data_IF_624829653457
#
_entry.id   IF_624829653457
#
_cell.length_a   1.000
_cell.length_b   1.000
_cell.length_c   1.000
_cell.angle_alpha   90.00
_cell.angle_beta   90.00
_cell.angle_gamma   90.00
#
_symmetry.space_group_name_H-M   'P 1'
#
loop_
_entity.id
_entity.type
_entity.pdbx_description
1 polymer ?
#
# COMPACT_ATOMS: atom_id res chain seq x y z
N UNK A 1 -5.87 -1.96 -19.07
CA UNK A 1 -7.64 -1.18 -18.74
C UNK A 1 -8.45 -2.65 -19.12
N UNK A 2 -8.65 -2.61 -17.58
CA UNK A 2 -9.83 -4.17 -17.49
C UNK A 2 -11.34 -3.64 -17.33
N UNK A 3 -11.64 -2.35 -17.13
CA UNK A 3 -12.68 -1.74 -17.02
C UNK A 3 -13.31 -1.75 -18.27
N UNK A 4 -12.54 -0.92 -18.91
CA UNK A 4 -12.76 -0.43 -20.88
C UNK A 4 -12.30 -0.87 -21.78
N UNK A 5 -12.06 -2.82 -21.38
CA UNK A 5 -11.31 -3.15 -22.52
C UNK A 5 -10.38 -2.71 -23.48
N UNK A 6 -9.71 -2.70 -23.15
CA UNK A 6 -8.64 -1.66 -23.54
C UNK A 6 -8.84 -0.53 -24.81
N UNK A 7 -10.08 -0.35 -24.83
CA UNK A 7 -10.58 1.07 -25.57
C UNK A 7 -10.17 2.58 -25.76
N UNK A 8 -9.21 2.82 -23.99
CA UNK A 8 -8.52 3.61 -24.37
C UNK A 8 -6.87 4.05 -24.22
N UNK A 9 -6.27 2.98 -24.59
CA UNK A 9 -5.09 2.23 -25.05
C UNK A 9 -4.07 3.67 -25.42
N UNK A 10 -5.10 3.92 -26.60
CA UNK A 10 -4.20 5.65 -26.62
C UNK A 10 -4.91 6.57 -26.57
N UNK A 11 -5.47 6.68 -26.05
CA UNK A 11 -6.24 8.05 -25.25
C UNK A 11 -5.61 8.63 -24.25
N UNK A 12 -4.74 9.60 -25.18
CA UNK A 12 -3.75 10.49 -23.62
C UNK A 12 -3.98 11.80 -23.87
N UNK A 13 -4.84 12.33 -23.25
CA UNK A 13 -5.68 13.82 -22.82
C UNK A 13 -4.61 14.61 -22.51
N UNK A 14 -3.52 14.39 -22.18
CA UNK A 14 -2.58 15.20 -21.21
C UNK A 14 -1.28 15.37 -21.92
N UNK A 15 -0.70 14.86 -23.35
CA UNK A 15 -0.11 14.71 -24.64
C UNK A 15 1.61 14.73 -24.20
N UNK A 16 2.01 14.87 -22.89
CA UNK A 16 3.40 15.12 -22.68
C UNK A 16 3.40 14.24 -21.61
N UNK A 17 4.50 14.19 -21.65
CA UNK A 17 5.54 12.85 -20.82
C UNK A 17 6.17 13.62 -19.94
N UNK A 18 6.18 15.33 -19.90
CA UNK A 18 7.05 16.01 -19.22
C UNK A 18 6.26 17.10 -18.83
N UNK A 19 5.01 17.37 -19.04
CA UNK A 19 3.51 18.51 -18.76
C UNK A 19 4.49 19.28 -20.03
N UNK A 20 3.22 20.73 -20.20
CA UNK A 20 3.23 21.89 -21.38
C UNK A 20 2.90 22.77 -20.46
N UNK A 21 3.64 23.36 -19.45
CA UNK A 21 3.95 24.83 -19.01
C UNK A 21 3.14 25.94 -19.68
N UNK A 22 3.89 25.30 -21.26
CA UNK A 22 3.13 26.63 -21.67
C UNK A 22 1.35 26.71 -21.56
N UNK A 23 1.16 25.69 -22.68
CA UNK A 23 -1.21 25.25 -22.11
C UNK A 23 -0.95 25.19 -21.07
N UNK A 24 -0.47 24.91 -19.62
CA UNK A 24 -0.97 25.37 -18.60
C UNK A 24 -1.04 26.36 -18.36
N UNK A 25 -0.05 27.74 -18.28
CA UNK A 25 -0.36 29.52 -18.34
C UNK A 25 -0.97 29.71 -19.34
N UNK A 26 -1.64 29.13 -20.36
CA UNK A 26 -2.52 29.63 -21.37
C UNK A 26 -3.77 29.14 -20.42
N UNK A 27 -4.02 28.13 -20.10
CA UNK A 27 -5.40 27.92 -19.27
C UNK A 27 -5.72 28.74 -17.71
N UNK A 28 -4.49 28.56 -17.23
CA UNK A 28 -4.32 29.37 -15.75
C UNK A 28 -4.91 31.01 -16.61
N UNK A 29 -4.57 31.79 -17.70
CA UNK A 29 -4.68 32.84 -18.06
C UNK A 29 -6.23 32.99 -17.96
N UNK A 30 -7.16 31.91 -18.40
CA UNK A 30 -8.24 32.16 -18.57
C UNK A 30 -9.54 32.18 -17.03
N UNK A 31 -8.44 31.90 -16.18
CA UNK A 31 -8.89 31.49 -15.19
C UNK A 31 -9.39 32.79 -13.97
N UNK A 32 -10.46 32.69 -13.31
CA UNK A 32 -10.55 34.12 -12.37
C UNK A 32 -9.68 33.97 -11.18
N UNK A 33 -8.66 33.11 -11.19
CA UNK A 33 -7.32 33.49 -10.05
C UNK A 33 -6.06 34.00 -10.62
N UNK A 34 -5.84 34.29 -12.04
CA UNK A 34 -4.80 34.99 -12.99
C UNK A 34 -6.23 36.81 -12.99
N UNK A 35 -5.58 37.32 -12.58
CA UNK A 35 -6.19 38.90 -12.80
C UNK A 35 -5.48 39.30 -13.59
N UNK A 36 -4.47 39.49 -14.17
CA UNK A 36 -3.52 39.81 -15.01
C UNK A 36 -3.18 39.24 -16.38
N UNK A 37 -3.74 37.77 -16.52
CA UNK A 37 -3.82 36.83 -17.71
C UNK A 37 -2.08 36.87 -17.88
N UNK A 38 -1.72 36.37 -17.72
CA UNK A 38 0.19 36.49 -17.71
C UNK A 38 0.15 34.96 -17.64
N UNK A 39 -0.49 33.97 -17.19
CA UNK A 39 -0.56 32.49 -16.90
C UNK A 39 -0.51 32.41 -15.42
N UNK A 40 -0.83 32.92 -14.58
CA UNK A 40 0.50 32.84 -13.69
C UNK A 40 -1.15 32.94 -12.15
N UNK A 41 -1.31 32.24 -11.25
CA UNK A 41 -2.30 32.73 -10.50
C UNK A 41 -1.34 33.84 -9.74
N UNK A 42 -2.48 34.35 -9.15
CA UNK A 42 -1.89 36.28 -8.18
C UNK A 42 -2.72 36.27 -7.19
N UNK A 43 -3.42 35.32 -6.70
CA UNK A 43 -4.62 35.39 -5.78
C UNK A 43 -4.49 34.94 -4.49
N UNK A 44 -5.13 35.01 -3.22
CA UNK A 44 -4.40 34.52 -2.01
C UNK A 44 -4.78 32.90 -1.89
N UNK A 45 -6.34 32.66 -2.51
CA UNK A 45 -6.11 31.11 -3.01
C UNK A 45 -5.20 30.44 -3.22
N UNK A 46 -3.99 31.03 -3.98
CA UNK A 46 -3.22 30.22 -4.74
C UNK A 46 -2.01 29.95 -3.92
N UNK A 47 -2.07 30.18 -2.41
CA UNK A 47 -1.10 29.87 -1.62
C UNK A 47 -1.47 29.18 -0.64
N UNK A 48 -0.31 28.30 0.17
CA UNK A 48 -0.68 27.14 0.95
C UNK A 48 -1.78 26.19 0.92
N UNK A 49 -1.51 25.89 -0.58
CA UNK A 49 -2.63 24.70 -1.22
C UNK A 49 -1.99 23.52 -0.36
N UNK A 50 -2.80 22.79 0.41
CA UNK A 50 -2.05 21.29 1.02
C UNK A 50 -2.52 20.19 0.33
N UNK A 51 -1.16 19.53 0.30
CA UNK A 51 -1.03 18.44 -0.93
C UNK A 51 -1.16 17.03 0.18
N UNK A 52 -1.96 16.27 0.34
CA UNK A 52 -1.34 15.23 1.40
C UNK A 52 -1.09 14.53 0.98
N UNK A 53 -0.10 13.41 1.96
CA UNK A 53 1.14 12.31 0.82
C UNK A 53 1.15 11.06 2.79
N UNK A 54 1.19 10.08 2.15
CA UNK A 54 1.31 9.11 3.37
C UNK A 54 3.17 9.41 3.67
N UNK A 55 3.19 9.12 5.28
CA UNK A 55 4.30 8.47 4.91
C UNK A 55 5.42 6.76 4.59
N UNK A 56 4.54 6.09 4.93
CA UNK A 56 4.51 4.91 4.79
C UNK A 56 4.62 4.29 3.27
N UNK A 57 4.20 5.52 2.47
CA UNK A 57 4.39 4.77 0.99
C UNK A 57 6.13 5.16 0.36
N UNK A 58 6.65 4.17 0.09
CA UNK A 58 7.81 4.98 -0.56
C UNK A 58 7.54 5.95 -1.91
N UNK A 59 8.47 7.00 -1.93
CA UNK A 59 8.78 7.70 -3.29
C UNK A 59 7.54 8.80 -3.01
N UNK A 60 6.33 8.40 -2.10
CA UNK A 60 5.14 9.64 -2.60
C UNK A 60 5.62 11.17 -2.09
N UNK A 61 6.77 10.95 -0.79
CA UNK A 61 6.43 12.22 -0.64
C UNK A 61 7.91 12.84 -1.65
N UNK A 62 8.20 12.09 -2.14
CA UNK A 62 9.38 12.70 -3.19
C UNK A 62 8.91 12.90 -4.41
N UNK A 63 7.76 12.55 -5.11
CA UNK A 63 6.79 12.63 -5.73
C UNK A 63 5.47 13.55 -6.21
N UNK A 64 5.28 13.98 -4.33
CA UNK A 64 4.73 15.46 -3.97
C UNK A 64 5.40 16.40 -3.97
N UNK A 65 6.64 16.36 -3.67
CA UNK A 65 7.22 17.51 -3.86
C UNK A 65 7.49 18.17 -5.46
N UNK A 66 7.73 17.36 -6.29
CA UNK A 66 8.04 17.07 -7.78
C UNK A 66 6.80 17.95 -7.80
N UNK A 67 5.75 17.29 -7.86
CA UNK A 67 3.96 18.20 -8.39
C UNK A 67 4.06 19.64 -7.98
N UNK A 68 4.33 19.80 -6.75
CA UNK A 68 4.54 21.12 -6.13
C UNK A 68 5.39 21.92 -7.15
N UNK A 69 6.53 21.57 -7.01
CA UNK A 69 7.51 22.27 -7.57
C UNK A 69 7.22 22.82 -9.56
N UNK A 70 6.35 21.77 -10.09
CA UNK A 70 6.06 22.01 -11.32
C UNK A 70 4.72 22.67 -11.37
N UNK A 71 3.86 22.54 -10.59
CA UNK A 71 2.53 23.23 -10.33
C UNK A 71 3.03 24.70 -9.58
N UNK A 72 4.00 24.99 -9.02
CA UNK A 72 4.49 26.78 -8.58
C UNK A 72 4.96 27.62 -9.80
N UNK A 73 5.31 26.69 -11.47
CA UNK A 73 5.13 27.02 -12.60
C UNK A 73 4.33 27.85 -12.87
N UNK A 74 2.90 27.75 -12.17
CA UNK A 74 1.87 28.66 -12.91
C UNK A 74 1.42 29.94 -11.68
N UNK A 75 2.22 29.45 -10.64
CA UNK A 75 1.72 30.59 -9.40
C UNK A 75 0.85 29.65 -8.13
N UNK A 76 0.83 28.34 -8.28
CA UNK A 76 0.36 27.48 -7.20
C UNK A 76 1.40 26.95 -6.60
N UNK A 77 1.34 27.51 -5.07
CA UNK A 77 2.22 27.27 -4.06
C UNK A 77 1.43 26.25 -3.46
N UNK A 78 2.02 25.23 -3.18
CA UNK A 78 1.59 23.74 -2.85
C UNK A 78 2.67 23.57 -1.47
N UNK A 79 1.78 23.17 -0.60
CA UNK A 79 2.27 22.59 0.73
C UNK A 79 2.31 21.49 0.73
N UNK A 80 3.29 20.02 0.36
CA UNK A 80 3.15 19.15 0.75
C UNK A 80 3.35 18.59 2.52
N UNK A 81 2.41 17.79 2.72
CA UNK A 81 1.50 17.44 4.10
C UNK A 81 1.88 16.03 4.57
N UNK A 82 3.09 15.67 4.82
CA UNK A 82 3.21 14.15 4.66
C UNK A 82 2.89 13.63 6.18
N UNK A 83 1.86 12.18 6.14
CA UNK A 83 1.16 12.22 7.52
C UNK A 83 1.51 10.72 7.87
N UNK A 84 1.46 10.35 8.82
CA UNK A 84 0.78 8.58 9.08
C UNK A 84 -0.29 8.35 8.73
N UNK A 85 -0.57 6.95 8.34
CA UNK A 85 -1.56 6.22 7.78
C UNK A 85 -2.90 6.37 8.63
N UNK A 86 -2.89 6.62 9.54
CA UNK A 86 -4.30 6.70 10.05
C UNK A 86 -4.65 8.26 10.26
N UNK A 87 -4.01 8.76 10.27
CA UNK A 87 -4.14 10.82 10.03
C UNK A 87 -4.49 10.93 8.86
N UNK A 88 -3.93 10.37 8.20
CA UNK A 88 -3.99 10.70 6.59
C UNK A 88 -5.54 10.54 5.72
N UNK A 89 -5.93 8.88 6.11
CA UNK A 89 -7.24 8.32 6.40
C UNK A 89 -8.09 8.89 6.91
N UNK A 90 -8.53 9.35 7.83
CA UNK A 90 -8.85 9.98 8.75
C UNK A 90 -9.46 11.39 8.90
N UNK A 91 -8.06 12.18 7.81
CA UNK A 91 -8.17 13.86 7.06
C UNK A 91 -8.66 14.07 5.95
N UNK A 92 -8.16 13.16 4.87
CA UNK A 92 -8.93 13.29 3.75
C UNK A 92 -11.08 13.08 3.74
N UNK A 93 -10.44 12.30 4.30
CA UNK A 93 -12.48 12.20 4.11
C UNK A 93 -13.29 12.87 4.40
N UNK A 94 -12.63 13.70 5.30
CA UNK A 94 -14.13 14.97 5.84
C UNK A 94 -13.78 15.92 5.10
N UNK A 95 -14.78 16.49 4.24
CA UNK A 95 -15.10 17.59 3.26
C UNK A 95 -15.02 18.85 4.11
N UNK A 96 -14.86 19.05 5.86
CA UNK A 96 -15.00 20.36 5.94
C UNK A 96 -13.45 20.50 6.48
N UNK A 97 -12.74 19.23 6.25
CA UNK A 97 -11.23 19.85 6.60
C UNK A 97 -10.53 20.76 4.79
N UNK A 98 -11.14 20.70 4.02
CA UNK A 98 -10.97 21.33 2.94
C UNK A 98 -9.68 20.98 2.06
N UNK A 99 -9.17 19.95 1.91
CA UNK A 99 -8.42 19.40 1.72
C UNK A 99 -8.59 19.44 0.07
N UNK A 100 -7.24 20.27 -0.82
CA UNK A 100 -7.82 20.43 -2.13
C UNK A 100 -6.56 18.94 -3.22
N UNK A 101 -5.88 18.86 -2.42
CA UNK A 101 -4.69 17.89 -2.94
C UNK A 101 -4.35 16.61 -2.46
N UNK A 102 -4.69 15.54 -2.93
CA UNK A 102 -4.08 14.22 -2.21
C UNK A 102 -3.21 13.40 -3.20
N UNK A 103 -2.24 12.58 -2.77
CA UNK A 103 -1.54 11.42 -3.73
C UNK A 103 -2.02 9.96 -2.71
N UNK A 104 -2.76 9.10 -3.78
CA UNK A 104 -2.73 7.99 -3.07
C UNK A 104 -3.32 6.84 -4.65
N UNK A 105 -2.82 5.83 -4.20
CA UNK A 105 -3.36 4.58 -5.06
C UNK A 105 -4.31 4.54 -5.02
N UNK A 106 -5.29 3.90 -6.13
CA UNK A 106 -6.72 3.14 -6.25
C UNK A 106 -6.38 1.72 -6.49
N UNK A 107 -7.45 0.68 -5.95
CA UNK A 107 -7.59 -0.71 -6.77
C UNK A 107 -8.73 -0.78 -7.15
N UNK A 108 -8.89 -0.88 -7.91
CA UNK A 108 -10.07 -1.85 -8.68
C UNK A 108 -10.52 -3.14 -7.58
N UNK A 109 -12.08 -3.29 -7.25
CA UNK A 109 -12.41 -4.48 -6.85
C UNK A 109 -13.04 -4.96 -7.75
N UNK A 110 -13.59 -5.46 -8.76
CA UNK A 110 -14.33 -6.12 -9.85
C UNK A 110 -13.55 -5.39 -11.05
N UNK A 111 -13.53 -6.29 -12.39
CA UNK A 111 -13.47 -5.96 -13.73
C UNK A 111 -14.69 -5.61 -14.01
N UNK A 112 -15.36 -4.68 -13.67
CA UNK A 112 -16.49 -3.55 -14.21
C UNK A 112 -16.30 -2.05 -13.22
N UNK A 113 -16.69 -0.90 -14.84
CA UNK A 113 -16.34 0.28 -13.80
C UNK A 113 -17.17 0.86 -12.94
N UNK A 114 -18.29 0.04 -13.09
CA UNK A 114 -19.68 0.01 -12.14
C UNK A 114 -19.32 -0.15 -10.09
N UNK A 115 -18.19 -1.13 -10.34
CA UNK A 115 -17.29 -0.82 -8.76
C UNK A 115 -15.94 0.24 -8.77
N UNK A 116 -15.79 1.68 -9.97
CA UNK A 116 -15.01 2.22 -9.81
C UNK A 116 -15.78 3.56 -9.58
N UNK A 117 -16.52 3.98 -10.53
CA UNK A 117 -17.20 5.18 -11.39
C UNK A 117 -18.06 5.45 -10.46
N UNK A 118 -19.02 4.71 -9.97
CA UNK A 118 -19.96 5.23 -8.73
C UNK A 118 -19.42 5.80 -7.44
N UNK A 119 -18.60 4.86 -6.98
CA UNK A 119 -17.98 5.19 -5.53
C UNK A 119 -16.69 6.15 -5.00
N UNK A 120 -16.27 6.27 -6.77
CA UNK A 120 -15.48 7.63 -6.38
C UNK A 120 -16.16 9.10 -6.97
N UNK A 121 -16.77 9.00 -7.92
CA UNK A 121 -17.05 10.08 -8.40
C UNK A 121 -18.94 9.92 -8.43
N UNK A 122 -19.45 8.88 -8.29
CA UNK A 122 -21.13 9.45 -7.96
C UNK A 122 -21.28 10.29 -6.63
N UNK A 123 -22.41 11.34 -6.98
CA UNK A 123 -22.86 11.93 -5.77
C UNK A 123 -23.60 10.68 -4.56
N UNK A 124 -24.15 9.99 -4.86
CA UNK A 124 -24.66 9.08 -3.06
C UNK A 124 -23.15 8.72 -2.63
N UNK A 125 -21.95 8.63 -3.26
CA UNK A 125 -20.89 8.26 -2.46
C UNK A 125 -20.00 9.91 -1.51
N UNK A 126 -20.72 10.78 -2.27
CA UNK A 126 -20.06 12.40 -1.96
C UNK A 126 -20.21 12.38 -0.15
N UNK A 127 -19.41 12.15 0.49
CA UNK A 127 -19.60 12.61 2.07
C UNK A 127 -19.56 11.80 2.74
N UNK A 128 -19.22 10.32 2.50
CA UNK A 128 -19.57 9.02 3.02
C UNK A 128 -18.26 8.66 3.40
N UNK A 129 -17.62 9.34 4.77
CA UNK A 129 -16.26 9.11 5.13
C UNK A 129 -15.85 7.19 4.96
N UNK A 130 -14.66 7.25 4.34
CA UNK A 130 -14.87 6.09 4.08
C UNK A 130 -13.31 5.77 2.94
N UNK A 131 -12.81 6.31 2.09
CA UNK A 131 -11.98 6.43 0.83
C UNK A 131 -13.08 6.69 -0.30
N UNK A 132 -14.28 7.36 -0.55
CA UNK A 132 -15.06 6.85 -1.30
C UNK A 132 -15.75 8.74 -1.62
N UNK A 133 -16.13 9.15 -2.80
CA UNK A 133 -16.27 10.57 -2.82
C UNK A 133 -15.83 11.46 -3.07
N UNK A 134 -14.44 11.17 -2.73
CA UNK A 134 -13.41 12.41 -2.52
C UNK A 134 -13.33 13.73 -3.24
N UNK A 135 -13.63 13.76 -4.66
CA UNK A 135 -13.60 14.85 -5.55
C UNK A 135 -14.93 15.44 -4.95
N UNK A 136 -15.69 15.32 -4.28
CA UNK A 136 -16.92 16.19 -4.14
C UNK A 136 -17.91 16.29 -5.23
N UNK A 137 -17.61 15.32 -6.36
CA UNK A 137 -18.66 15.44 -7.40
C UNK A 137 -19.97 15.07 -7.28
N UNK A 138 -20.83 16.36 -7.83
CA UNK A 138 -22.44 16.03 -7.38
C UNK A 138 -22.32 16.44 -5.77
N UNK A 139 -21.93 16.91 -5.14
CA UNK A 139 -21.99 17.50 -3.88
C UNK A 139 -23.61 18.29 -3.80
N UNK A 140 -24.47 18.30 -3.47
CA UNK A 140 -25.44 19.29 -3.09
C UNK A 140 -25.13 20.43 -2.88
N UNK A 141 -26.10 21.82 -2.80
CA UNK A 141 -25.78 22.90 -2.64
C UNK A 141 -25.71 23.10 -1.01
N UNK A 142 -26.68 22.15 -0.50
CA UNK A 142 -26.80 22.01 0.91
C UNK A 142 -25.59 21.47 1.85
N UNK A 143 -24.97 20.40 0.80
CA UNK A 143 -23.83 19.98 1.75
C UNK A 143 -22.46 20.47 1.60
N UNK A 144 -22.47 21.04 -0.03
CA UNK A 144 -21.45 22.29 0.15
C UNK A 144 -21.52 23.48 1.33
N UNK A 145 -22.95 24.00 1.68
CA UNK A 145 -22.48 25.29 2.39
C UNK A 145 -22.95 24.34 3.98
N UNK A 146 -22.52 23.00 4.42
CA UNK A 146 -22.96 22.65 5.44
C UNK A 146 -21.36 22.00 6.22
N UNK A 147 -20.51 22.01 5.01
CA UNK A 147 -18.61 21.90 4.65
C UNK A 147 -18.49 23.34 4.51
N UNK A 148 -19.09 24.41 4.28
CA UNK A 148 -18.50 25.82 4.50
C UNK A 148 -17.63 26.06 3.36
N UNK A 149 -17.71 25.37 2.19
CA UNK A 149 -17.61 26.04 0.82
C UNK A 149 -18.45 27.00 0.42
N UNK A 150 -17.90 28.19 -0.28
CA UNK A 150 -18.49 28.99 -0.72
C UNK A 150 -19.07 29.25 -2.23
N UNK A 151 -19.07 27.94 -2.78
CA UNK A 151 -19.36 27.85 -4.24
C UNK A 151 -21.03 27.19 -3.52
N UNK A 152 -22.07 27.14 -4.78
CA UNK A 152 -23.66 26.71 -4.80
C UNK A 152 -23.20 25.39 -5.44
N UNK A 153 -22.31 25.08 -6.25
CA UNK A 153 -22.65 24.17 -7.34
C UNK A 153 -21.30 23.61 -7.58
N UNK A 154 -20.89 22.30 -7.75
CA UNK A 154 -20.03 21.27 -8.40
C UNK A 154 -20.24 20.96 -9.71
N UNK A 155 -19.61 20.35 -10.36
CA UNK A 155 -19.60 19.38 -11.25
C UNK A 155 -20.45 18.48 -11.24
N UNK A 156 -21.22 17.32 -11.60
CA UNK A 156 -22.11 16.22 -11.29
C UNK A 156 -22.07 15.15 -12.38
N UNK A 157 -21.73 13.70 -11.95
CA UNK A 157 -21.83 13.27 -13.58
C UNK A 157 -22.96 11.59 -13.58
N UNK A 158 -23.45 12.06 -12.49
CA UNK A 158 -24.62 11.44 -11.93
C UNK A 158 -25.53 10.46 -13.17
N UNK A 159 -25.78 11.25 -14.05
CA UNK A 159 -26.89 10.74 -15.16
C UNK A 159 -25.67 10.29 -16.20
N UNK A 160 -24.66 10.19 -16.08
CA UNK A 160 -23.88 9.59 -16.97
C UNK A 160 -23.11 8.18 -16.15
N UNK A 161 -22.90 7.89 -15.01
CA UNK A 161 -23.09 7.05 -14.33
C UNK A 161 -24.34 5.87 -14.58
N UNK A 162 -25.67 6.52 -14.37
CA UNK A 162 -26.51 6.21 -14.65
C UNK A 162 -27.53 5.34 -15.64
N UNK A 163 -26.90 6.13 -16.53
CA UNK A 163 -27.20 5.79 -18.35
C UNK A 163 -25.91 4.32 -18.35
N UNK A 164 -24.86 4.11 -17.77
CA UNK A 164 -24.20 3.04 -17.96
C UNK A 164 -24.32 1.83 -16.89
N UNK A 165 -25.02 2.31 -15.85
CA UNK A 165 -25.12 1.12 -15.02
C UNK A 165 -25.98 -0.34 -15.76
N UNK A 166 -27.30 0.48 -15.88
CA UNK A 166 -28.46 -0.96 -17.01
C UNK A 166 -27.47 -1.59 -18.07
N UNK A 167 -26.77 -1.13 -18.61
CA UNK A 167 -26.23 -1.89 -19.76
C UNK A 167 -25.51 -3.02 -19.44
N UNK A 168 -24.84 -4.05 -20.24
CA UNK A 168 -23.71 -5.05 -20.15
C UNK A 168 -22.63 -5.31 -21.40
N UNK A 169 -21.93 -6.23 -20.74
CA UNK A 169 -21.05 -6.67 -21.58
C UNK A 169 -20.06 -5.25 -22.41
N UNK A 170 -19.67 -5.46 -23.48
CA UNK A 170 -19.13 -3.79 -24.52
C UNK A 170 -20.11 -3.10 -24.78
N UNK A 171 -21.42 -2.71 -24.64
CA UNK A 171 -22.02 -1.80 -24.36
C UNK A 171 -21.77 -1.18 -22.82
N UNK A 172 -21.79 -1.43 -21.94
CA UNK A 172 -21.62 -0.90 -21.13
C UNK A 172 -20.26 -0.30 -20.38
N UNK A 173 -19.07 -1.77 -21.55
CA UNK A 173 -17.94 -1.31 -21.64
C UNK A 173 -17.47 0.56 -22.08
N UNK A 174 -18.27 0.11 -23.22
CA UNK A 174 -18.20 1.35 -24.12
C UNK A 174 -18.39 2.64 -23.56
N UNK A 175 -19.79 2.40 -22.49
CA UNK A 175 -20.23 3.78 -21.59
C UNK A 175 -19.31 4.26 -20.68
N UNK A 176 -18.85 3.43 -19.86
CA UNK A 176 -17.80 3.73 -19.57
C UNK A 176 -16.38 4.37 -19.71
N UNK A 177 -15.83 3.88 -20.89
CA UNK A 177 -15.10 4.89 -21.67
C UNK A 177 -15.09 5.81 -22.02
N UNK A 178 -16.30 6.58 -22.68
CA UNK A 178 -16.83 7.66 -22.51
C UNK A 178 -16.89 8.59 -21.91
N UNK A 179 -16.81 7.98 -20.56
CA UNK A 179 -17.44 8.43 -19.36
C UNK A 179 -15.98 9.09 -18.17
N UNK A 180 -14.67 8.00 -18.24
CA UNK A 180 -13.42 8.34 -18.41
C UNK A 180 -13.13 9.54 -19.11
N UNK A 181 -12.46 9.31 -21.01
CA UNK A 181 -12.47 10.53 -21.63
C UNK A 181 -13.11 11.88 -20.95
N UNK A 182 -14.72 11.62 -20.84
CA UNK A 182 -15.26 13.05 -20.16
C UNK A 182 -14.76 13.35 -18.97
N UNK A 183 -14.30 12.73 -18.02
CA UNK A 183 -14.02 12.70 -16.58
C UNK A 183 -12.13 13.20 -16.81
N UNK A 184 -11.49 12.84 -17.97
CA UNK A 184 -10.07 12.89 -18.11
C UNK A 184 -10.08 14.45 -18.92
N UNK A 185 -10.89 15.06 -19.67
CA UNK A 185 -10.68 16.01 -20.29
C UNK A 185 -11.73 17.20 -20.01
N UNK A 186 -12.73 16.93 -19.57
CA UNK A 186 -13.70 17.95 -19.32
C UNK A 186 -13.65 18.43 -17.77
N UNK A 187 -13.80 17.49 -16.68
CA UNK A 187 -13.82 17.47 -15.30
C UNK A 187 -13.09 17.60 -14.53
N UNK A 188 -12.27 16.77 -14.57
CA UNK A 188 -10.43 16.48 -14.25
C UNK A 188 -10.43 16.38 -12.70
N UNK A 189 -11.35 15.99 -12.19
CA UNK A 189 -11.47 15.32 -10.79
C UNK A 189 -10.39 14.99 -10.25
N UNK A 190 -9.85 14.00 -11.09
CA UNK A 190 -8.63 12.90 -10.71
C UNK A 190 -7.44 13.24 -11.80
N UNK A 191 -5.84 13.30 -11.75
CA UNK A 191 -4.86 13.21 -12.46
C UNK A 191 -4.25 12.08 -12.45
N UNK A 192 -4.04 11.09 -13.36
CA UNK A 192 -3.82 9.59 -13.31
C UNK A 192 -1.97 9.74 -13.81
N UNK A 193 -0.75 9.87 -12.40
CA UNK A 193 0.46 9.85 -12.96
C UNK A 193 1.12 8.68 -12.62
N UNK A 194 0.88 7.55 -12.65
CA UNK A 194 1.07 6.18 -13.24
C UNK A 194 0.87 5.23 -13.12
N UNK A 195 0.94 4.26 -13.63
CA UNK A 195 0.22 3.04 -13.72
C UNK A 195 1.03 1.89 -12.74
N UNK A 196 1.61 1.51 -11.55
CA UNK A 196 1.83 0.62 -11.02
C UNK A 196 2.48 -0.63 -12.22
N UNK A 197 3.21 -0.71 -12.11
CA UNK A 197 3.89 -2.56 -12.42
C UNK A 197 4.56 -3.43 -11.72
N UNK A 198 4.29 -4.66 -11.74
CA UNK A 198 5.08 -5.38 -10.85
C UNK A 198 5.77 -6.45 -11.48
N UNK A 199 7.17 -6.63 -11.10
CA UNK A 199 8.05 -7.55 -11.50
C UNK A 199 7.99 -9.09 -10.74
N UNK A 200 6.97 -10.26 -11.45
CA UNK A 200 7.17 -11.32 -10.92
C UNK A 200 8.94 -12.28 -11.00
N UNK A 201 9.11 -13.08 -10.13
CA UNK A 201 10.05 -13.78 -10.47
C UNK A 201 9.37 -14.96 -9.97
N UNK A 202 9.11 -16.31 -10.96
CA UNK A 202 8.76 -17.43 -11.17
C UNK A 202 10.04 -18.38 -10.90
N UNK A 203 9.66 -19.25 -9.91
CA UNK A 203 10.69 -20.72 -10.27
C UNK A 203 10.55 -21.12 -11.18
N UNK A 204 11.52 -22.01 -12.38
CA UNK A 204 11.05 -22.58 -13.60
C UNK A 204 10.15 -23.60 -13.24
N UNK A 205 10.38 -24.31 -11.91
CA UNK A 205 9.45 -24.93 -11.48
C UNK A 205 8.04 -25.05 -11.98
N UNK A 206 7.34 -23.68 -12.17
CA UNK A 206 6.09 -23.36 -11.96
C UNK A 206 5.69 -23.72 -13.83
N UNK A 207 4.86 -24.90 -14.00
CA UNK A 207 4.25 -24.99 -15.22
C UNK A 207 3.50 -24.36 -15.94
N UNK A 208 2.38 -23.91 -14.88
CA UNK A 208 1.28 -22.86 -15.44
C UNK A 208 1.60 -21.55 -14.27
N UNK A 209 1.16 -20.66 -14.81
CA UNK A 209 1.50 -19.47 -14.05
C UNK A 209 0.38 -18.76 -14.50
N UNK A 210 -0.80 -18.28 -13.63
CA UNK A 210 -1.77 -17.10 -13.70
C UNK A 210 -2.13 -16.19 -12.71
N UNK A 211 -2.31 -14.61 -13.26
CA UNK A 211 -2.37 -13.96 -12.18
C UNK A 211 -3.75 -13.60 -12.17
N UNK A 212 -4.29 -13.15 -10.87
CA UNK A 212 -5.66 -12.22 -9.92
C UNK A 212 -5.39 -11.23 -10.95
N UNK A 213 -6.71 -10.97 -11.59
CA UNK A 213 -6.79 -9.78 -12.32
C UNK A 213 -7.94 -8.95 -11.63
N UNK A 214 -8.33 -9.52 -10.53
CA UNK A 214 -9.34 -8.20 -9.46
C UNK A 214 -8.29 -7.14 -9.14
N UNK A 215 -6.98 -7.97 -8.84
CA UNK A 215 -6.17 -6.66 -7.74
C UNK A 215 -5.52 -6.00 -9.69
N UNK A 216 -4.69 -4.45 -8.91
CA UNK A 216 -4.23 -3.46 -9.18
C UNK A 216 -2.96 -3.39 -9.54
N UNK A 217 -2.78 -4.20 -9.03
CA UNK A 217 -1.02 -5.17 -9.17
C UNK A 217 -1.45 -6.53 -9.70
N UNK A 218 -1.32 -7.43 -10.56
CA UNK A 218 -1.02 -8.77 -11.56
C UNK A 218 -0.19 -9.22 -9.78
N UNK A 219 -1.28 -9.58 -8.91
CA UNK A 219 -0.81 -10.87 -7.99
C UNK A 219 -1.18 -12.66 -8.34
N UNK A 220 0.21 -13.06 -8.03
CA UNK A 220 -0.06 -14.69 -8.63
C UNK A 220 -1.59 -15.21 -7.83
N UNK A 221 -2.32 -16.05 -8.99
CA UNK A 221 -3.52 -16.94 -8.67
C UNK A 221 -3.22 -18.29 -7.07
N UNK A 222 -2.84 -17.87 -6.85
CA UNK A 222 -1.87 -19.47 -5.88
C UNK A 222 -2.92 -20.71 -6.38
N UNK A 223 -4.18 -20.34 -6.63
CA UNK A 223 -5.10 -21.68 -6.86
C UNK A 223 -4.87 -22.64 -8.50
N UNK A 224 -4.07 -21.44 -8.90
CA UNK A 224 -3.57 -21.65 -10.79
C UNK A 224 -2.73 -22.05 -10.65
N UNK A 225 -1.23 -21.86 -9.90
CA UNK A 225 -0.31 -22.32 -10.01
C UNK A 225 0.00 -24.09 -10.15
N UNK A 226 0.83 -24.28 -11.07
CA UNK A 226 1.28 -25.72 -11.44
C UNK A 226 2.78 -26.14 -11.30
N UNK A 227 3.26 -26.56 -10.52
CA UNK A 227 4.84 -27.17 -10.65
C UNK A 227 4.97 -28.80 -11.42
N UNK A 228 6.40 -28.57 -11.76
CA UNK A 228 6.73 -30.05 -12.59
C UNK A 228 6.97 -30.84 -10.95
N UNK A 229 6.04 -32.09 -11.46
CA UNK A 229 6.82 -32.99 -11.01
C UNK A 229 8.28 -33.51 -11.02
N UNK A 230 8.38 -33.34 -9.38
CA UNK A 230 10.03 -35.12 -9.33
C UNK A 230 11.26 -33.68 -9.83
N UNK A 231 11.14 -32.87 -9.42
CA UNK A 231 12.43 -31.80 -9.66
C UNK A 231 12.19 -31.08 -8.66
N UNK A 232 13.50 -31.61 -7.58
CA UNK A 232 14.20 -30.93 -6.68
C UNK A 232 14.38 -29.89 -7.32
N UNK A 233 14.16 -28.52 -6.43
CA UNK A 233 14.98 -27.18 -7.08
C UNK A 233 16.01 -27.21 -6.65
N UNK A 234 17.28 -26.74 -7.82
CA UNK A 234 18.20 -26.72 -7.43
C UNK A 234 18.61 -25.93 -6.16
N UNK A 235 19.75 -26.53 -5.27
CA UNK A 235 19.96 -25.64 -4.25
C UNK A 235 20.19 -24.47 -4.28
N UNK A 236 19.67 -23.51 -3.75
CA UNK A 236 19.43 -21.92 -3.16
C UNK A 236 21.01 -21.64 -3.33
N UNK A 237 21.58 -20.58 -4.61
CA UNK A 237 22.42 -20.28 -4.21
C UNK A 237 23.26 -20.19 -2.57
N UNK A 238 24.61 -20.42 -2.55
CA UNK A 238 24.90 -20.11 -0.58
C UNK A 238 24.89 -18.50 -0.85
N UNK A 239 24.53 -18.30 0.53
CA UNK A 239 24.88 -16.47 0.43
C UNK A 239 26.32 -16.63 1.06
N UNK A 240 26.40 -15.34 0.68
CA UNK A 240 27.81 -14.90 0.47
C UNK A 240 28.07 -14.19 1.85
N UNK A 241 27.44 -14.44 2.55
CA UNK A 241 27.84 -13.75 3.98
C UNK A 241 27.90 -15.16 4.81
N UNK A 242 28.08 -14.29 6.17
CA UNK A 242 28.55 -15.91 7.15
C UNK A 242 27.76 -16.25 7.90
N UNK A 243 27.40 -17.54 8.29
CA UNK A 243 26.32 -18.23 8.57
C UNK A 243 26.16 -18.89 9.93
N UNK A 244 25.73 -18.98 10.60
CA UNK A 244 26.54 -19.34 12.23
C UNK A 244 25.96 -20.87 11.77
N UNK A 245 26.36 -21.61 12.99
CA UNK A 245 26.46 -23.00 12.84
C UNK A 245 25.08 -23.50 13.35
N UNK A 246 24.07 -22.66 13.76
CA UNK A 246 22.80 -23.24 13.60
C UNK A 246 22.58 -24.31 12.99
N UNK A 247 22.11 -25.51 13.40
CA UNK A 247 21.72 -26.88 12.60
C UNK A 247 20.38 -26.54 11.31
N UNK A 248 20.72 -26.69 10.91
CA UNK A 248 19.44 -26.88 9.33
C UNK A 248 18.14 -27.82 10.31
N UNK A 249 17.13 -27.42 9.70
CA UNK A 249 15.85 -28.68 10.09
C UNK A 249 14.95 -27.88 10.20
N UNK A 250 13.58 -28.31 10.30
CA UNK A 250 12.65 -27.56 10.58
C UNK A 250 12.39 -27.63 12.45
N UNK A 251 11.86 -26.26 12.46
CA UNK A 251 11.69 -26.54 14.29
C UNK A 251 10.03 -25.99 14.20
N UNK A 252 9.48 -26.46 15.73
CA UNK A 252 8.10 -25.72 15.96
C UNK A 252 8.36 -25.19 17.45
N UNK A 253 7.43 -24.33 17.56
CA UNK A 253 7.30 -23.42 19.03
C UNK A 253 5.44 -22.98 19.36
N UNK A 254 5.36 -22.55 20.02
CA UNK A 254 3.90 -22.27 19.93
C UNK A 254 4.38 -21.02 21.38
N UNK A 255 3.38 -19.77 20.34
CA UNK A 255 3.38 -18.54 21.17
C UNK A 255 1.92 -18.60 21.87
N UNK A 256 1.58 -18.61 23.41
CA UNK A 256 0.41 -18.19 23.81
C UNK A 256 0.02 -16.90 24.17
N UNK A 257 -1.35 -16.93 24.72
CA UNK A 257 -1.76 -15.04 25.22
C UNK A 257 -1.03 -15.04 26.26
N UNK A 258 -0.57 -16.10 27.08
CA UNK A 258 0.01 -15.91 28.35
C UNK A 258 1.60 -15.82 28.29
N UNK A 259 2.13 -16.09 27.25
CA UNK A 259 3.80 -15.72 27.11
C UNK A 259 3.62 -14.40 26.76
N UNK A 260 2.81 -13.83 25.90
CA UNK A 260 2.63 -12.46 25.46
C UNK A 260 2.39 -11.61 26.17
N UNK A 261 1.52 -12.11 27.53
CA UNK A 261 1.05 -10.91 28.14
C UNK A 261 2.54 -11.53 29.46
N UNK A 262 3.14 -12.22 29.57
CA UNK A 262 4.28 -12.58 30.08
C UNK A 262 5.95 -11.81 29.37
N UNK A 263 5.98 -11.52 28.80
CA UNK A 263 7.05 -10.90 27.92
C UNK A 263 6.64 -9.52 27.51
N UNK A 264 4.87 -9.33 27.40
CA UNK A 264 4.37 -8.10 26.82
C UNK A 264 3.20 -7.66 27.53
N UNK A 265 3.37 -7.17 29.17
CA UNK A 265 2.08 -6.91 30.34
C UNK A 265 1.04 -5.90 29.14
N UNK A 266 1.42 -4.79 28.10
CA UNK A 266 0.41 -3.87 27.80
C UNK A 266 0.70 -3.87 26.37
N UNK A 267 0.74 -5.56 25.44
CA UNK A 267 -0.04 -5.72 23.97
C UNK A 267 -0.74 -5.11 23.73
N UNK A 268 -1.18 -4.62 22.94
CA UNK A 268 -2.33 -4.33 21.99
C UNK A 268 -3.39 -5.48 22.43
N UNK A 269 -4.53 -5.53 22.98
CA UNK A 269 -5.40 -6.60 22.94
C UNK A 269 -5.58 -7.07 21.12
N UNK A 270 -6.05 -5.71 20.68
CA UNK A 270 -5.88 -6.29 19.18
C UNK A 270 -4.80 -6.84 18.29
N UNK A 271 -3.82 -7.25 18.63
CA UNK A 271 -2.88 -7.67 17.90
C UNK A 271 -2.17 -9.19 18.66
N UNK A 272 -3.05 -9.19 19.91
CA UNK A 272 -2.59 -10.31 20.56
C UNK A 272 -2.94 -11.97 19.73
N UNK A 273 -4.43 -12.05 19.03
CA UNK A 273 -4.46 -12.85 18.37
C UNK A 273 -3.48 -13.10 17.00
N UNK A 274 -3.51 -12.05 15.96
CA UNK A 274 -2.32 -11.82 15.22
C UNK A 274 -0.77 -12.62 15.60
N UNK A 275 -0.25 -12.09 16.77
CA UNK A 275 0.96 -12.73 17.60
C UNK A 275 0.86 -14.42 17.75
N UNK A 276 -0.36 -14.81 18.53
CA UNK A 276 -0.16 -16.56 19.17
C UNK A 276 -0.70 -17.41 18.31
N UNK A 277 -0.13 -18.50 17.93
CA UNK A 277 -0.12 -19.53 17.44
C UNK A 277 0.87 -20.60 17.07
N UNK A 278 0.90 -21.21 16.63
CA UNK A 278 1.84 -22.65 16.04
C UNK A 278 2.82 -21.84 15.17
N UNK A 279 4.78 -21.85 15.68
CA UNK A 279 4.88 -21.60 14.55
C UNK A 279 6.08 -22.40 13.74
N UNK A 280 6.11 -23.09 12.32
CA UNK A 280 6.97 -23.77 11.71
C UNK A 280 7.85 -22.67 10.99
N UNK A 281 9.51 -23.16 11.72
CA UNK A 281 10.48 -22.98 10.99
C UNK A 281 11.25 -23.79 10.29
N UNK A 282 11.88 -23.40 8.85
CA UNK A 282 12.36 -23.94 8.70
C UNK A 282 14.14 -23.05 8.07
N UNK A 283 14.79 -23.39 8.85
CA UNK A 283 16.29 -23.11 8.90
C UNK A 283 17.50 -23.69 7.75
N UNK A 284 17.87 -23.18 6.82
CA UNK A 284 18.52 -23.80 5.86
C UNK A 284 19.35 -23.04 4.70
N UNK A 285 21.02 -23.35 5.40
CA UNK A 285 21.90 -22.69 5.59
C UNK A 285 21.74 -20.88 4.80
N UNK A 286 21.75 -19.99 5.89
CA UNK A 286 21.50 -19.08 6.10
C UNK A 286 20.08 -18.12 5.56
N UNK A 287 18.97 -19.15 5.44
CA UNK A 287 17.97 -18.60 5.27
C UNK A 287 16.63 -19.09 5.53
N UNK A 288 15.59 -18.52 6.17
CA UNK A 288 14.52 -18.83 6.68
C UNK A 288 13.18 -18.93 5.88
N UNK A 289 12.89 -19.76 6.27
CA UNK A 289 11.16 -19.55 5.78
C UNK A 289 10.02 -20.03 7.89
N UNK A 290 9.33 -19.18 8.22
CA UNK A 290 8.41 -19.64 9.05
C UNK A 290 6.90 -19.63 8.64
N UNK A 291 6.01 -20.46 9.06
CA UNK A 291 4.62 -20.39 8.82
C UNK A 291 3.85 -20.38 9.84
N UNK A 292 2.58 -19.61 10.25
CA UNK A 292 1.48 -20.10 11.47
C UNK A 292 0.52 -20.24 11.48
N UNK A 293 0.34 -21.28 12.29
CA UNK A 293 -0.98 -21.89 12.43
C UNK A 293 -2.06 -21.64 13.60
N UNK A 294 -3.09 -20.51 13.53
CA UNK A 294 -3.90 -20.71 14.58
C UNK A 294 -5.25 -20.94 14.52
N UNK A 295 -5.83 -21.09 15.57
CA UNK A 295 -7.42 -21.37 15.51
C UNK A 295 -8.43 -20.26 15.08
N UNK A 296 -7.71 -19.16 15.16
CA UNK A 296 -8.36 -17.61 14.96
C UNK A 296 -7.77 -17.39 13.59
N UNK A 297 -8.52 -16.30 12.65
CA UNK A 297 -7.86 -15.57 11.98
C UNK A 297 -6.37 -14.71 12.03
N UNK A 298 -5.02 -14.90 10.73
CA UNK A 298 -3.58 -14.35 11.15
C UNK A 298 -3.39 -13.76 9.54
N UNK A 299 -3.14 -12.27 9.64
CA UNK A 299 -2.62 -11.66 8.72
C UNK A 299 -1.20 -11.77 8.43
N UNK A 300 -0.76 -12.59 7.15
CA UNK A 300 0.36 -12.49 6.51
C UNK A 300 0.87 -13.83 7.98
N UNK A 301 0.49 -15.16 7.66
CA UNK A 301 0.56 -16.14 8.45
C UNK A 301 1.99 -16.87 8.09
N UNK A 302 2.87 -16.23 7.04
CA UNK A 302 4.13 -16.68 6.52
C UNK A 302 5.20 -15.23 6.18
N UNK A 303 6.30 -15.79 6.40
CA UNK A 303 7.45 -14.64 5.84
C UNK A 303 8.63 -15.71 5.85
N UNK A 304 9.56 -14.71 5.10
CA UNK A 304 10.91 -15.36 4.79
C UNK A 304 11.66 -14.51 5.02
N UNK A 305 13.52 -15.08 5.07
CA UNK A 305 14.56 -14.08 5.08
C UNK A 305 15.73 -14.75 4.99
N UNK A 306 16.68 -13.84 5.71
CA UNK A 306 18.12 -14.17 5.94
C UNK A 306 18.33 -14.40 7.34
N UNK A 307 19.15 -15.27 7.55
CA UNK A 307 19.83 -15.32 9.35
C UNK A 307 21.55 -15.20 8.67
N UNK A 308 22.33 -14.25 9.34
CA UNK A 308 23.52 -14.11 9.82
C UNK A 308 24.13 -14.28 10.47
N UNK A 309 25.59 -14.27 11.39
CA UNK A 309 26.09 -13.71 12.14
C UNK A 309 27.26 -15.08 12.62
N UNK A 310 27.85 -15.13 14.01
CA UNK A 310 29.01 -15.84 13.83
C UNK A 310 29.46 -16.22 15.12
N UNK A 311 29.50 -17.19 15.79
CA UNK A 311 29.69 -17.99 17.22
C UNK A 311 28.51 -18.01 17.42
N UNK A 312 28.32 -17.40 18.85
CA UNK A 312 27.10 -17.78 19.41
C UNK A 312 26.29 -16.41 18.85
N UNK A 313 25.81 -15.72 18.11
CA UNK A 313 25.14 -14.93 17.71
C UNK A 313 24.44 -14.89 16.31
N UNK A 314 23.44 -14.59 15.91
CA UNK A 314 22.61 -14.20 14.75
C UNK A 314 21.92 -13.27 14.79
N UNK A 315 21.43 -12.44 13.44
CA UNK A 315 20.70 -11.65 13.28
C UNK A 315 19.74 -12.28 12.41
N UNK A 316 18.66 -12.04 12.28
CA UNK A 316 17.61 -12.60 11.29
C UNK A 316 17.32 -10.98 10.69
N UNK A 317 17.18 -10.81 9.48
CA UNK A 317 16.17 -10.02 8.60
C UNK A 317 15.03 -10.58 7.80
N UNK A 318 14.12 -10.54 7.61
CA UNK A 318 12.48 -10.62 7.17
C UNK A 318 13.03 -9.82 6.11
N UNK A 319 12.61 -10.51 5.01
CA UNK A 319 12.21 -10.10 3.44
C UNK A 319 11.14 -9.77 2.85
N UNK A 320 10.15 -10.90 3.20
CA UNK A 320 9.16 -10.48 3.01
C UNK A 320 7.92 -11.34 3.93
N UNK A 321 6.78 -10.53 3.87
CA UNK A 321 6.20 -9.75 3.15
C UNK A 321 7.02 -8.48 3.09
N UNK A 322 6.35 -7.63 2.03
CA UNK A 322 7.61 -6.17 2.46
C UNK A 322 7.00 -5.41 3.30
N UNK A 323 6.04 -5.25 3.87
CA UNK A 323 5.81 -4.80 4.50
C UNK A 323 5.99 -4.67 6.31
N UNK A 324 6.35 -6.47 6.48
CA UNK A 324 6.71 -6.89 7.39
C UNK A 324 8.47 -6.85 7.45
N UNK A 325 9.53 -6.29 6.34
CA UNK A 325 10.17 -6.72 6.00
C UNK A 325 11.88 -5.80 6.87
N UNK A 326 12.07 -6.17 7.82
CA UNK A 326 13.27 -5.93 9.25
C UNK A 326 13.95 -6.87 8.97
N UNK A 327 15.26 -5.99 9.51
CA UNK A 327 16.30 -6.32 10.40
C UNK A 327 16.42 -6.42 11.91
N UNK A 328 16.32 -7.82 12.50
CA UNK A 328 16.09 -7.96 13.58
C UNK A 328 17.45 -7.43 14.62
N UNK A 329 17.31 -7.06 15.76
CA UNK A 329 18.79 -7.19 16.41
C UNK A 329 19.30 -8.27 16.86
N UNK A 330 20.43 -8.50 16.86
CA UNK A 330 21.45 -9.61 17.28
C UNK A 330 20.70 -10.19 18.64
N UNK A 331 20.23 -11.67 18.28
CA UNK A 331 20.36 -12.62 19.57
C UNK A 331 21.29 -13.35 19.55
N UNK A 332 21.58 -13.95 20.91
CA UNK A 332 22.57 -14.89 21.18
C UNK A 332 21.76 -16.84 21.14
N UNK A 333 21.80 -17.40 20.41
CA UNK A 333 21.58 -18.66 20.39
C UNK A 333 22.38 -19.46 21.02
N UNK A 334 21.83 -21.20 21.26
CA UNK A 334 22.03 -22.16 22.21
C UNK A 334 21.35 -23.25 21.37
N UNK A 335 21.79 -24.55 21.05
CA UNK A 335 21.37 -25.72 20.92
C UNK A 335 22.06 -26.51 21.37
N UNK A 336 20.98 -27.50 22.03
CA UNK A 336 21.44 -28.94 23.00
C UNK A 336 21.46 -30.33 22.40
N UNK A 337 20.85 -29.96 21.21
CA UNK A 337 20.50 -31.25 20.38
C UNK A 337 19.20 -31.15 20.14
N UNK A 338 18.22 -30.68 20.60
CA UNK A 338 16.78 -30.66 20.56
C UNK A 338 15.96 -29.82 20.53
N UNK A 339 16.45 -28.75 21.15
CA UNK A 339 15.81 -27.45 21.43
C UNK A 339 17.02 -25.90 21.18
N UNK A 340 16.34 -25.28 20.33
CA UNK A 340 16.67 -23.91 19.65
C UNK A 340 16.25 -22.78 20.95
N UNK A 341 17.43 -22.11 21.59
CA UNK A 341 17.48 -21.02 21.81
C UNK A 341 17.95 -19.69 22.14
N UNK A 342 17.42 -18.62 22.29
CA UNK A 342 17.76 -17.64 21.91
C UNK A 342 17.09 -16.33 22.94
N UNK A 343 18.36 -15.58 22.73
CA UNK A 343 18.49 -14.63 23.70
C UNK A 343 18.47 -13.25 22.88
N UNK A 344 17.71 -12.15 23.20
CA UNK A 344 18.07 -10.74 22.46
C UNK A 344 19.21 -9.76 23.07
N UNK A 345 20.33 -9.95 22.34
CA UNK A 345 20.89 -9.12 22.83
C UNK A 345 21.42 -7.50 23.45
N UNK A 346 20.47 -6.51 22.60
CA UNK A 346 19.81 -5.65 22.68
C UNK A 346 18.28 -5.24 22.77
N UNK A 347 17.96 -4.64 23.13
CA UNK A 347 17.06 -3.60 22.25
C UNK A 347 17.16 -1.86 21.93
N UNK A 348 18.26 -2.03 22.02
CA UNK A 348 18.69 -0.46 21.95
C UNK A 348 18.25 0.96 20.06
N UNK A 349 18.40 -0.26 19.51
CA UNK A 349 18.04 0.35 18.29
C UNK A 349 16.81 -0.16 17.83
N UNK A 350 15.98 -0.79 18.03
CA UNK A 350 14.35 -1.26 17.77
C UNK A 350 13.47 -0.09 17.61
N UNK A 351 13.59 0.62 18.61
CA UNK A 351 12.85 1.93 18.70
C UNK A 351 12.92 2.93 18.02
N UNK A 352 13.70 3.04 17.30
CA UNK A 352 14.16 3.40 16.15
C UNK A 352 13.49 3.05 14.54
N UNK A 353 13.43 2.00 14.32
CA UNK A 353 13.34 1.11 13.38
C UNK A 353 11.97 1.21 13.04
N UNK A 354 11.12 1.00 13.39
CA UNK A 354 9.64 1.53 13.04
C UNK A 354 8.99 2.33 14.79
N UNK A 355 9.27 3.59 14.03
CA UNK A 355 8.03 4.49 14.89
C UNK A 355 6.86 4.61 15.22
N UNK A 356 6.01 3.86 14.67
CA UNK A 356 5.01 3.21 14.71
C UNK A 356 4.38 1.91 15.48
N UNK A 357 5.81 0.90 15.52
CA UNK A 357 5.78 -0.18 15.96
C UNK A 357 6.56 0.51 17.91
N UNK A 358 6.33 1.24 18.78
CA UNK A 358 7.00 1.36 20.19
C UNK A 358 7.36 0.40 20.90
N UNK A 359 7.05 -1.16 20.23
CA UNK A 359 7.00 -2.44 21.35
C UNK A 359 7.96 -3.57 20.70
N UNK A 360 8.35 -3.04 19.63
CA UNK A 360 9.29 -4.51 18.83
C UNK A 360 10.19 -4.89 19.74
N UNK A 361 10.42 -4.54 20.90
CA UNK A 361 11.67 -5.20 21.35
C UNK A 361 10.64 -6.18 22.12
N UNK A 362 9.52 -5.88 22.62
CA UNK A 362 8.70 -6.83 23.34
C UNK A 362 8.08 -7.51 22.66
N UNK A 363 8.11 -7.44 21.78
CA UNK A 363 7.46 -8.30 20.25
C UNK A 363 8.10 -9.12 19.76
N UNK A 364 9.65 -8.80 18.91
CA UNK A 364 10.85 -9.80 19.13
C UNK A 364 11.11 -10.63 20.16
N UNK A 365 11.49 -10.33 21.64
CA UNK A 365 11.35 -11.33 22.70
C UNK A 365 10.26 -11.92 22.99
N UNK A 366 9.02 -11.66 22.55
CA UNK A 366 7.75 -12.85 22.51
C UNK A 366 8.63 -14.08 21.74
N UNK A 367 8.67 -13.25 20.17
CA UNK A 367 9.28 -14.40 19.21
C UNK A 367 10.37 -15.37 19.67
N UNK A 368 11.23 -14.79 20.36
CA UNK A 368 12.37 -15.28 19.73
C UNK A 368 12.44 -16.11 21.79
N UNK A 369 12.42 -15.53 22.78
CA UNK A 369 12.29 -16.68 23.85
C UNK A 369 11.26 -16.37 24.91
N UNK A 370 10.07 -16.34 24.35
CA UNK A 370 8.95 -17.12 24.67
C UNK A 370 8.97 -18.71 25.13
N UNK A 371 9.53 -19.24 24.43
CA UNK A 371 9.57 -20.30 23.84
C UNK A 371 10.90 -21.49 23.56
N UNK A 372 11.26 -22.44 23.43
CA UNK A 372 12.58 -23.00 22.85
C UNK A 372 11.66 -23.57 21.46
N UNK A 373 12.92 -23.61 20.52
CA UNK A 373 11.93 -23.71 19.17
C UNK A 373 12.67 -24.98 18.84
N UNK A 374 11.83 -26.25 18.92
CA UNK A 374 12.23 -27.68 19.17
C UNK A 374 12.22 -28.13 17.64
N UNK A 375 12.96 -29.04 17.57
CA UNK A 375 13.38 -29.26 16.54
C UNK A 375 12.65 -30.89 15.97
N UNK A 376 12.07 -30.58 14.73
CA UNK A 376 11.10 -31.70 14.45
C UNK A 376 11.62 -32.28 12.75
N UNK A 377 11.37 -33.59 13.11
CA UNK A 377 12.03 -35.07 12.27
C UNK A 377 13.60 -35.28 13.07
#
# INVERSE_FOLDING_TARGET
DSEEDNLLLNFDPYHAVTGDVAAAKQEMSRSSYDRNADGTCDVPACDGIGLLVRDDQPGDAAAARKVAADLAAIGLNVRVLVQDRDTFNSTYGQPRAHIPLRLESWLKDLTSGSTYFPPLFGSPAVGLTRGFGESLLGASPAQLHLWGYPVASVPNVDARIEACLPLAFGAQTQCWARLDQYLMSDVVPWLPLLSLTADQIVSSRVTAFAFDQSASTPVPALDRVALHPGVAPPPSPLPSFAVPAIPDGVYRFTISKADLYRLDPKTDPQSIDESTGTFTIRLDHGKFAWVQNASHPVYGPAATGIYQGAGDRVTFETQAPADSALMLPSERWTFDGHELRFTLVSCRDLDHLDPSAPRLCEDTRTFFESEPWVKVG
#
